data_IF_033774316880
#
_entry.id   IF_033774316880
#
_cell.length_a   1.000
_cell.length_b   1.000
_cell.length_c   1.000
_cell.angle_alpha   90.00
_cell.angle_beta   90.00
_cell.angle_gamma   90.00
#
_symmetry.space_group_name_H-M   'P 1'
#
loop_
_entity.id
_entity.type
_entity.pdbx_description
1 polymer ?
#
# COMPACT_ATOMS: atom_id res chain seq x y z
N UNK A 1 30.24 0.75 77.53
CA UNK A 1 29.13 1.02 76.49
C UNK A 1 29.29 1.41 74.97
N UNK A 2 29.61 0.58 74.14
CA UNK A 2 29.86 1.28 72.33
C UNK A 2 28.27 0.69 72.19
N UNK A 3 28.08 1.95 71.57
CA UNK A 3 26.25 2.13 70.77
C UNK A 3 26.77 1.80 69.21
N UNK A 4 26.49 1.03 68.96
CA UNK A 4 26.48 0.66 67.31
C UNK A 4 25.34 1.13 66.83
N UNK A 5 25.79 2.25 65.65
CA UNK A 5 24.34 3.02 64.70
C UNK A 5 24.20 2.03 63.38
N UNK A 6 23.23 1.27 63.42
CA UNK A 6 22.51 0.13 62.48
C UNK A 6 22.17 1.77 61.25
N UNK A 7 23.12 1.75 60.08
CA UNK A 7 22.54 2.28 59.31
C UNK A 7 21.57 1.72 58.42
N UNK A 8 20.54 1.87 58.03
CA UNK A 8 19.23 1.32 57.12
C UNK A 8 19.58 2.16 55.73
N UNK A 9 20.23 1.48 54.69
CA UNK A 9 20.31 1.90 53.78
C UNK A 9 18.97 1.64 53.07
N UNK A 10 18.19 2.66 52.60
CA UNK A 10 16.98 2.58 52.27
C UNK A 10 17.09 2.45 50.74
N UNK A 11 16.99 1.42 49.66
CA UNK A 11 17.34 1.71 47.99
C UNK A 11 16.14 1.84 47.27
N UNK A 12 15.68 2.82 47.31
CA UNK A 12 14.31 3.45 46.61
C UNK A 12 14.31 3.00 45.36
N UNK A 13 13.94 1.90 44.86
CA UNK A 13 13.70 1.33 43.88
C UNK A 13 12.70 2.20 43.49
N UNK A 14 13.38 3.23 42.43
CA UNK A 14 12.44 3.92 41.36
C UNK A 14 12.18 2.71 40.12
N UNK A 15 10.77 2.35 39.96
CA UNK A 15 9.88 1.35 39.21
C UNK A 15 9.85 2.64 38.05
N UNK A 16 10.54 2.94 37.19
CA UNK A 16 9.58 3.77 36.09
C UNK A 16 8.47 2.52 35.24
N UNK A 17 7.53 2.89 35.81
CA UNK A 17 5.76 2.25 35.38
C UNK A 17 6.02 2.82 34.07
N UNK A 18 6.48 2.41 32.65
CA UNK A 18 6.53 2.59 31.52
C UNK A 18 4.84 2.85 31.10
N UNK A 19 3.87 3.63 31.93
CA UNK A 19 2.70 4.00 31.31
C UNK A 19 2.85 4.52 30.10
N UNK A 20 1.69 3.80 29.04
CA UNK A 20 1.57 4.25 27.68
C UNK A 20 1.29 5.36 27.71
N UNK A 21 1.95 6.68 27.36
CA UNK A 21 1.70 7.90 27.22
C UNK A 21 0.52 8.45 26.44
N UNK A 22 -0.67 8.03 26.25
CA UNK A 22 -1.76 8.61 25.68
C UNK A 22 -2.15 10.08 25.45
N UNK A 23 -2.12 10.90 24.80
CA UNK A 23 -1.74 12.27 24.56
C UNK A 23 -0.83 12.77 25.21
N UNK A 24 0.74 12.63 24.86
CA UNK A 24 1.69 13.02 25.79
C UNK A 24 1.71 14.32 24.39
N UNK A 25 1.71 14.16 23.01
CA UNK A 25 1.81 15.05 22.46
C UNK A 25 1.00 16.76 22.81
N UNK A 26 0.12 16.58 23.47
CA UNK A 26 -0.63 17.39 23.90
C UNK A 26 -1.59 17.89 22.69
N UNK A 27 -2.67 19.25 22.91
CA UNK A 27 -3.63 18.73 21.82
C UNK A 27 -3.30 19.68 20.31
N UNK A 28 -3.37 19.29 19.46
CA UNK A 28 -3.29 19.66 18.09
C UNK A 28 -4.14 20.51 17.71
N UNK A 29 -3.90 21.20 16.90
CA UNK A 29 -4.98 22.68 16.14
C UNK A 29 -4.36 22.06 14.73
N UNK A 30 -4.72 22.19 13.56
CA UNK A 30 -4.77 21.93 12.29
C UNK A 30 -5.31 23.36 11.75
N UNK A 31 -4.36 24.20 11.23
CA UNK A 31 -4.85 25.92 10.50
C UNK A 31 -4.44 25.91 9.07
N UNK A 32 -3.69 24.81 8.64
CA UNK A 32 -3.31 24.99 7.27
C UNK A 32 -2.77 23.33 6.48
N UNK A 33 -2.31 23.13 5.62
CA UNK A 33 -1.76 21.76 5.17
C UNK A 33 -0.88 21.38 5.91
N UNK A 34 -0.84 20.26 6.84
CA UNK A 34 -0.06 20.03 7.59
C UNK A 34 -0.20 18.11 7.81
N UNK A 35 1.51 17.72 7.43
CA UNK A 35 1.80 16.39 7.66
C UNK A 35 2.24 16.13 9.12
N UNK A 36 1.56 15.01 9.88
CA UNK A 36 1.98 14.72 10.90
C UNK A 36 2.60 13.54 11.81
N UNK A 37 2.90 12.76 10.66
CA UNK A 37 3.85 11.56 10.75
C UNK A 37 5.18 11.43 10.19
N UNK A 38 6.03 10.61 10.70
CA UNK A 38 7.14 10.38 10.23
C UNK A 38 7.47 9.27 9.87
N UNK A 39 8.34 8.56 8.60
CA UNK A 39 7.63 7.30 7.85
C UNK A 39 9.68 6.60 7.98
N UNK A 40 9.50 5.62 8.11
CA UNK A 40 11.18 4.62 7.46
C UNK A 40 10.83 3.25 7.29
N UNK A 41 11.80 2.83 6.84
CA UNK A 41 11.78 1.26 6.46
C UNK A 41 11.87 0.36 7.01
N UNK A 42 11.49 -0.90 7.40
CA UNK A 42 12.08 -2.23 8.05
C UNK A 42 13.62 -2.64 7.09
N UNK A 43 14.95 -2.63 7.33
CA UNK A 43 16.12 -2.98 6.85
C UNK A 43 16.16 -4.39 6.74
N UNK A 44 15.48 -4.99 7.80
CA UNK A 44 15.61 -6.54 7.88
C UNK A 44 14.60 -7.04 8.59
N UNK A 45 14.55 -8.52 7.86
CA UNK A 45 13.36 -9.91 8.27
C UNK A 45 12.84 -9.23 9.49
N UNK A 46 11.62 -9.27 10.37
CA UNK A 46 11.54 -9.15 11.95
C UNK A 46 10.04 -10.50 11.66
N UNK A 47 10.71 -10.90 12.99
CA UNK A 47 9.68 -12.79 13.46
C UNK A 47 8.64 -12.19 14.23
N UNK A 48 7.75 -12.70 14.33
CA UNK A 48 7.19 -13.17 15.11
C UNK A 48 7.69 -13.35 16.65
N UNK A 49 7.15 -12.82 18.00
CA UNK A 49 8.30 -13.00 18.92
C UNK A 49 9.04 -11.74 19.15
N UNK A 50 9.76 -11.42 18.09
CA UNK A 50 10.95 -10.48 18.44
C UNK A 50 10.30 -9.15 18.80
N UNK A 51 11.45 -8.38 19.86
CA UNK A 51 11.12 -7.24 20.61
C UNK A 51 12.40 -6.24 20.20
N UNK A 52 12.97 -6.17 19.29
CA UNK A 52 13.55 -5.44 18.50
C UNK A 52 13.19 -5.70 16.43
N UNK A 53 13.32 -4.28 16.43
CA UNK A 53 13.58 -4.31 14.88
C UNK A 53 14.52 -3.56 14.30
N UNK A 54 15.29 -3.71 12.76
CA UNK A 54 16.21 -2.68 12.51
C UNK A 54 15.64 -1.94 11.37
N UNK A 55 15.39 -1.03 11.42
CA UNK A 55 15.53 0.23 10.42
C UNK A 55 16.41 0.86 9.70
N UNK A 56 15.88 1.63 8.48
CA UNK A 56 17.00 2.74 7.92
C UNK A 56 16.63 3.78 8.52
N UNK A 57 16.23 4.08 9.46
CA UNK A 57 16.63 5.55 10.65
C UNK A 57 15.01 5.71 11.55
N UNK A 58 15.83 5.22 12.78
CA UNK A 58 15.07 5.47 14.12
C UNK A 58 14.80 6.86 14.79
N UNK A 59 15.72 7.91 13.56
CA UNK A 59 14.66 9.40 14.21
C UNK A 59 13.99 9.68 14.39
N UNK A 60 12.94 9.46 13.18
CA UNK A 60 11.42 9.23 12.87
C UNK A 60 11.26 10.66 13.06
N UNK A 61 11.88 11.94 12.69
CA UNK A 61 11.67 13.05 13.26
C UNK A 61 11.26 14.10 12.26
N UNK A 62 10.82 14.14 11.28
CA UNK A 62 10.90 15.09 9.95
C UNK A 62 9.30 16.19 10.48
N UNK A 63 8.57 15.64 11.41
CA UNK A 63 6.93 16.13 11.67
C UNK A 63 7.22 16.19 13.06
N UNK A 64 8.16 15.79 13.47
CA UNK A 64 8.26 16.07 15.41
C UNK A 64 9.06 17.08 15.95
N UNK A 65 8.87 17.47 16.73
CA UNK A 65 9.73 18.01 17.22
C UNK A 65 11.34 17.48 17.76
N UNK A 66 10.87 15.82 18.26
CA UNK A 66 11.90 15.38 18.92
C UNK A 66 12.14 14.29 18.29
N UNK A 67 13.50 13.46 18.11
CA UNK A 67 13.49 12.17 17.93
C UNK A 67 12.59 11.05 18.56
N UNK A 68 12.69 9.83 18.15
CA UNK A 68 11.67 9.13 17.85
C UNK A 68 12.58 8.38 19.90
N UNK A 69 11.27 7.81 21.15
CA UNK A 69 11.87 8.07 22.28
C UNK A 69 10.96 7.21 22.57
N UNK A 70 11.52 6.40 24.35
CA UNK A 70 10.63 5.75 25.08
C UNK A 70 9.09 6.22 25.08
N UNK A 71 8.25 5.32 25.00
CA UNK A 71 6.69 5.42 24.99
C UNK A 71 6.03 6.14 24.09
N UNK A 72 6.67 6.42 22.72
CA UNK A 72 6.22 6.59 21.39
C UNK A 72 5.43 5.83 20.74
N UNK A 73 4.47 6.01 19.99
CA UNK A 73 3.73 4.64 19.18
C UNK A 73 3.96 4.92 17.94
N UNK A 74 4.20 3.95 17.87
CA UNK A 74 4.70 3.42 15.97
C UNK A 74 3.49 2.62 15.09
N UNK A 75 3.38 2.62 14.23
CA UNK A 75 2.52 1.17 13.65
C UNK A 75 3.94 1.43 12.60
N UNK A 76 3.75 -0.38 12.22
CA UNK A 76 4.38 -1.18 11.47
C UNK A 76 3.23 -1.76 10.51
N UNK A 77 3.71 -1.60 9.28
CA UNK A 77 2.48 -2.66 8.39
C UNK A 77 3.53 -2.81 6.86
N UNK A 78 3.18 -3.94 6.50
CA UNK A 78 4.00 -4.73 5.02
C UNK A 78 3.07 -4.01 4.27
N UNK A 79 3.36 -3.47 2.93
CA UNK A 79 2.45 -2.74 1.87
C UNK A 79 2.71 -3.86 0.83
N UNK A 80 4.00 -4.02 0.54
CA UNK A 80 4.14 -4.66 -0.62
C UNK A 80 4.53 -6.43 -0.43
N UNK A 81 4.98 -7.13 -1.23
CA UNK A 81 5.68 -8.39 -1.23
C UNK A 81 5.09 -9.53 -1.69
N UNK A 82 3.36 -9.24 -2.10
CA UNK A 82 2.35 -10.28 -2.83
C UNK A 82 3.02 -10.99 -3.73
N UNK A 83 3.58 -12.20 -3.78
CA UNK A 83 3.58 -12.97 -5.29
C UNK A 83 2.61 -13.18 -6.35
N UNK A 84 2.40 -12.88 -7.65
CA UNK A 84 1.61 -13.03 -8.60
C UNK A 84 1.96 -14.14 -9.46
N UNK A 85 1.22 -14.94 -10.64
CA UNK A 85 1.46 -16.12 -11.32
C UNK A 85 1.51 -14.61 -12.38
N UNK A 86 3.14 -15.04 -12.85
CA UNK A 86 3.77 -14.50 -13.83
C UNK A 86 4.30 -15.38 -14.76
N UNK A 87 3.89 -16.56 -14.84
CA UNK A 87 4.83 -17.74 -15.78
C UNK A 87 4.25 -17.76 -17.25
N UNK A 88 3.55 -16.63 -17.54
CA UNK A 88 2.79 -16.64 -19.11
C UNK A 88 2.30 -15.60 -19.32
N UNK A 89 2.97 -14.41 -19.93
CA UNK A 89 2.43 -12.70 -20.25
C UNK A 89 1.31 -13.01 -21.19
N UNK A 90 0.65 -13.80 -22.26
CA UNK A 90 -0.16 -14.21 -22.95
C UNK A 90 -1.33 -14.96 -22.20
N UNK A 91 -1.42 -14.82 -21.00
CA UNK A 91 -3.05 -15.43 -20.94
C UNK A 91 -3.61 -14.77 -19.51
N UNK A 92 -4.69 -14.37 -19.18
CA UNK A 92 -5.66 -13.82 -18.69
C UNK A 92 -5.45 -14.42 -17.07
N UNK A 93 -4.64 -14.95 -16.56
CA UNK A 93 -4.64 -14.91 -15.39
C UNK A 93 -3.02 -14.39 -14.60
N UNK A 94 -2.42 -14.22 -15.59
CA UNK A 94 -1.49 -12.89 -15.43
C UNK A 94 -1.71 -12.35 -14.59
N UNK A 95 -1.11 -12.25 -13.08
CA UNK A 95 -1.23 -11.38 -11.91
C UNK A 95 -2.21 -11.92 -11.23
N UNK A 96 -2.22 -12.98 -10.96
CA UNK A 96 -3.44 -13.21 -9.99
C UNK A 96 -2.53 -13.85 -8.99
N UNK A 97 -3.15 -13.79 -7.49
CA UNK A 97 -1.65 -13.89 -6.51
C UNK A 97 -1.61 -14.93 -6.10
N UNK A 98 -0.43 -15.42 -5.77
CA UNK A 98 -0.24 -16.64 -5.71
C UNK A 98 -0.03 -16.94 -3.84
N UNK A 99 0.83 -16.13 -3.21
CA UNK A 99 0.72 -15.68 -1.72
C UNK A 99 0.96 -14.51 -1.62
N UNK A 100 0.63 -13.75 -0.32
CA UNK A 100 0.54 -12.74 0.25
C UNK A 100 1.72 -12.39 0.80
N UNK A 101 2.59 -13.30 1.64
CA UNK A 101 3.97 -13.06 1.49
C UNK A 101 4.00 -12.21 2.68
N UNK A 102 3.17 -12.37 4.03
CA UNK A 102 2.94 -11.05 5.22
C UNK A 102 2.40 -9.84 4.64
N UNK A 103 2.19 -9.45 3.18
CA UNK A 103 1.39 -8.63 3.01
C UNK A 103 0.17 -8.26 3.52
N UNK A 104 0.22 -6.81 4.17
CA UNK A 104 -1.02 -6.60 4.69
C UNK A 104 -0.62 -6.21 5.66
N UNK A 105 -0.10 -7.17 6.62
CA UNK A 105 0.06 -7.74 7.98
C UNK A 105 0.18 -6.27 8.57
N UNK A 106 -0.08 -5.94 10.04
CA UNK A 106 0.18 -4.63 10.54
C UNK A 106 0.06 -4.68 12.16
N UNK A 107 0.79 -3.66 12.95
CA UNK A 107 0.43 -3.61 14.51
C UNK A 107 0.72 -2.58 14.68
N UNK A 108 0.07 -1.65 16.19
CA UNK A 108 1.08 -0.73 16.60
C UNK A 108 1.76 -0.89 17.77
N UNK A 109 2.92 -0.48 17.83
CA UNK A 109 3.90 -1.00 18.98
C UNK A 109 4.11 0.17 19.58
N UNK A 110 4.57 0.12 21.21
CA UNK A 110 5.53 1.46 21.81
C UNK A 110 6.34 0.80 21.88
N UNK A 111 7.17 2.78 21.71
CA UNK A 111 9.03 2.17 21.76
C UNK A 111 9.32 2.26 23.38
N UNK A 112 10.26 1.13 23.54
CA UNK A 112 10.69 0.64 24.47
C UNK A 112 12.05 1.59 24.51
N UNK A 113 12.87 1.51 23.21
CA UNK A 113 13.78 2.30 23.57
C UNK A 113 14.34 2.35 22.09
N UNK A 114 15.41 3.03 21.94
CA UNK A 114 15.94 3.46 20.61
C UNK A 114 17.71 3.69 20.94
N UNK A 115 18.30 2.39 20.74
CA UNK A 115 19.55 2.33 21.81
C UNK A 115 20.50 3.21 20.37
N UNK A 116 20.67 2.99 18.99
CA UNK A 116 21.51 3.33 17.94
C UNK A 116 20.59 3.90 16.58
N UNK A 117 21.07 4.39 15.79
CA UNK A 117 20.52 5.38 14.66
C UNK A 117 19.29 3.83 13.24
N UNK A 118 19.67 2.88 14.37
CA UNK A 118 19.37 1.81 13.38
C UNK A 118 18.63 0.94 13.73
N UNK A 119 18.22 0.75 15.32
CA UNK A 119 17.64 0.19 16.01
C UNK A 119 16.30 0.84 16.62
N UNK A 120 15.38 0.17 16.80
CA UNK A 120 14.44 -0.01 17.93
C UNK A 120 13.45 -0.87 18.38
N UNK A 121 13.66 -0.77 19.97
CA UNK A 121 13.62 -1.95 20.54
C UNK A 121 11.62 -1.75 21.21
N UNK A 122 10.96 -2.50 21.18
CA UNK A 122 9.52 -2.61 21.69
C UNK A 122 8.74 -3.41 22.68
N UNK A 123 8.20 -2.36 23.19
CA UNK A 123 8.04 -2.71 24.73
C UNK A 123 6.81 -4.02 24.75
N UNK A 124 6.46 -4.73 23.48
CA UNK A 124 5.92 -5.48 23.33
C UNK A 124 6.29 -6.64 22.44
N UNK A 125 5.97 -7.66 22.21
CA UNK A 125 6.94 -9.14 20.94
C UNK A 125 5.98 -8.51 20.03
N UNK A 126 6.36 -8.74 18.87
CA UNK A 126 6.14 -8.93 17.52
C UNK A 126 4.84 -9.73 17.44
N UNK A 127 3.45 -10.10 16.88
CA UNK A 127 2.50 -10.54 16.93
C UNK A 127 2.17 -10.97 15.14
N UNK A 128 3.01 -10.88 14.40
CA UNK A 128 3.40 -10.93 13.02
C UNK A 128 5.13 -11.17 12.15
N UNK A 129 4.95 -12.24 11.72
CA UNK A 129 6.12 -11.95 10.87
C UNK A 129 5.97 -10.81 9.43
N UNK A 130 7.19 -10.32 9.06
CA UNK A 130 7.32 -9.03 8.30
C UNK A 130 8.63 -9.19 7.54
N UNK A 131 8.24 -9.06 6.20
CA UNK A 131 9.65 -9.59 4.87
C UNK A 131 9.92 -7.92 4.62
N UNK A 132 11.50 -7.41 5.31
CA UNK A 132 11.76 -6.02 4.73
C UNK A 132 11.45 -6.19 2.98
N UNK A 133 11.89 -7.18 2.26
CA UNK A 133 11.68 -6.84 1.27
C UNK A 133 10.17 -6.80 0.21
N UNK A 134 9.41 -6.93 1.47
CA UNK A 134 7.79 -6.54 0.80
C UNK A 134 7.37 -5.14 1.43
N UNK A 135 8.25 -4.28 1.35
CA UNK A 135 8.22 -2.69 1.54
C UNK A 135 7.09 -2.65 3.05
N UNK A 136 8.34 -2.77 4.23
CA UNK A 136 7.55 -2.42 5.43
C UNK A 136 7.87 -1.16 6.08
N UNK A 137 6.76 -0.86 6.40
CA UNK A 137 6.76 1.05 6.82
C UNK A 137 6.63 1.03 8.21
N UNK A 138 7.46 1.60 8.98
CA UNK A 138 7.43 2.25 10.13
C UNK A 138 7.14 3.70 10.08
N UNK A 139 5.90 3.83 10.51
CA UNK A 139 5.23 5.11 10.69
C UNK A 139 5.02 5.30 12.40
N UNK A 140 5.78 6.78 12.53
CA UNK A 140 5.41 7.39 13.97
C UNK A 140 4.33 7.96 14.30
N UNK A 141 3.26 7.68 14.62
CA UNK A 141 1.89 8.36 15.20
C UNK A 141 2.20 9.07 16.35
N UNK A 142 1.63 10.43 15.69
CA UNK A 142 1.77 11.42 17.24
C UNK A 142 0.02 10.91 18.18
N UNK A 143 0.56 11.39 19.41
CA UNK A 143 -0.07 11.12 20.73
C UNK A 143 -1.10 11.98 20.99
N UNK A 144 -2.37 12.72 20.45
CA UNK A 144 -2.98 13.84 21.19
C UNK A 144 -3.95 13.57 21.88
N UNK A 145 -3.77 14.34 22.94
CA UNK A 145 -4.56 14.76 24.12
C UNK A 145 -5.98 15.30 23.75
N UNK A 146 -6.30 16.15 22.12
CA UNK A 146 -7.02 16.17 21.49
C UNK A 146 -6.65 16.86 19.89
N UNK A 147 -7.68 17.15 19.33
CA UNK A 147 -7.66 17.32 17.61
C UNK A 147 -8.75 18.30 17.62
N UNK A 148 -8.34 19.30 16.96
CA UNK A 148 -9.13 20.07 16.42
C UNK A 148 -8.62 20.62 14.95
N UNK A 149 -8.97 20.45 13.31
CA UNK A 149 -8.74 20.58 12.56
C UNK A 149 -9.81 21.76 12.04
N UNK A 150 -9.38 23.08 11.69
CA UNK A 150 -10.21 24.25 11.79
C UNK A 150 -10.48 24.36 10.08
N UNK A 151 -11.55 25.33 10.15
CA UNK A 151 -12.08 25.63 8.68
C UNK A 151 -10.56 25.76 7.93
N UNK A 152 -10.45 25.48 6.87
CA UNK A 152 -9.61 25.58 6.11
C UNK A 152 -7.81 24.64 5.65
N UNK A 153 -7.95 24.47 7.55
CA UNK A 153 -6.97 23.07 7.48
C UNK A 153 -7.12 22.19 7.29
N UNK A 154 -5.98 21.30 6.73
CA UNK A 154 -5.96 20.07 5.96
C UNK A 154 -4.99 19.23 6.58
N UNK A 155 -5.56 18.31 7.50
CA UNK A 155 -4.60 16.75 8.38
C UNK A 155 -4.56 16.04 7.09
N UNK A 156 -3.10 15.48 6.25
CA UNK A 156 -2.37 14.73 5.68
C UNK A 156 -1.36 13.94 5.90
N UNK A 157 -1.05 12.72 4.49
CA UNK A 157 -0.09 12.42 4.64
C UNK A 157 1.38 12.96 3.82
N UNK A 158 2.29 12.50 3.94
CA UNK A 158 3.63 12.30 2.76
C UNK A 158 2.73 11.10 1.35
N UNK A 159 3.39 11.88 0.40
CA UNK A 159 2.60 10.99 -0.75
C UNK A 159 3.42 9.75 -0.45
N UNK A 160 3.36 8.86 -1.19
CA UNK A 160 3.80 7.38 -1.33
C UNK A 160 5.59 7.96 -2.59
N UNK A 161 6.35 7.51 -2.24
CA UNK A 161 7.98 7.44 -2.83
C UNK A 161 8.12 6.29 -3.41
N UNK A 162 7.29 5.13 -3.29
CA UNK A 162 7.83 3.41 -3.54
C UNK A 162 8.50 2.57 -2.49
N UNK A 163 8.76 3.76 -1.33
CA UNK A 163 8.97 2.69 -0.02
C UNK A 163 8.15 3.65 0.80
N UNK A 164 7.71 4.68 1.04
CA UNK A 164 7.59 5.61 2.17
C UNK A 164 6.60 6.49 1.51
N UNK A 165 5.52 6.67 2.82
CA UNK A 165 4.51 7.46 2.60
C UNK A 165 3.21 7.00 2.49
N UNK A 166 2.20 7.48 2.19
CA UNK A 166 0.91 7.48 1.84
C UNK A 166 -0.60 7.27 3.18
N UNK A 167 0.51 7.29 3.96
CA UNK A 167 -0.54 6.64 5.14
C UNK A 167 -0.65 7.19 6.56
N UNK A 168 -1.57 7.92 6.83
CA UNK A 168 -1.97 8.51 7.77
C UNK A 168 -2.56 8.29 8.88
N UNK A 169 -1.84 8.15 10.09
CA UNK A 169 -2.12 7.63 11.42
C UNK A 169 -1.83 8.56 12.50
N UNK A 170 -2.72 8.96 13.57
CA UNK A 170 -2.89 9.35 14.57
C UNK A 170 -3.55 8.88 15.55
N UNK A 171 -3.49 9.03 16.77
CA UNK A 171 -4.06 8.57 18.49
C UNK A 171 -4.45 9.80 19.18
N UNK A 172 -6.06 9.88 19.37
CA UNK A 172 -6.47 11.02 20.26
C UNK A 172 -7.14 10.47 21.33
N UNK A 173 -6.95 10.61 22.42
CA UNK A 173 -7.40 9.96 23.48
C UNK A 173 -9.14 11.08 24.00
N UNK A 174 -9.17 12.22 23.54
CA UNK A 174 -10.15 13.40 23.93
C UNK A 174 -10.84 13.56 22.75
N UNK A 175 -11.17 14.61 22.67
CA UNK A 175 -12.06 14.69 21.59
C UNK A 175 -11.68 15.24 20.08
N UNK A 176 -12.14 14.89 19.23
CA UNK A 176 -11.76 14.94 18.16
C UNK A 176 -12.71 16.46 16.97
N UNK A 177 -12.40 17.20 16.61
CA UNK A 177 -13.41 17.90 16.19
C UNK A 177 -12.48 18.77 14.63
N UNK A 178 -13.40 17.75 13.39
CA UNK A 178 -13.18 18.34 12.12
C UNK A 178 -13.81 19.22 10.97
N UNK A 179 -13.38 20.59 11.41
CA UNK A 179 -14.19 21.85 10.34
C UNK A 179 -13.89 21.84 9.41
N UNK A 180 -12.39 21.57 9.05
CA UNK A 180 -11.45 21.29 7.80
C UNK A 180 -11.89 19.78 7.08
N UNK A 181 -10.40 19.34 6.71
CA UNK A 181 -10.49 18.03 5.69
C UNK A 181 -9.28 17.32 6.99
N UNK A 182 -9.52 16.34 6.71
CA UNK A 182 -8.59 14.83 6.59
C UNK A 182 -8.47 14.24 5.40
N UNK A 183 -7.51 14.34 4.23
CA UNK A 183 -7.10 13.97 3.18
C UNK A 183 -5.84 13.50 2.59
N UNK A 184 -6.15 12.77 2.46
CA UNK A 184 -5.13 11.42 1.86
C UNK A 184 -4.87 11.12 0.12
N UNK A 185 -5.87 11.75 -0.45
CA UNK A 185 -6.13 11.60 -2.06
C UNK A 185 -5.10 12.15 -2.76
N UNK A 186 -4.85 10.47 -3.73
CA UNK A 186 -3.19 10.80 -4.28
C UNK A 186 -2.82 10.56 -4.07
N UNK A 187 -2.24 10.29 -2.69
CA UNK A 187 -1.00 9.93 -1.73
C UNK A 187 -0.45 8.51 -1.51
N UNK A 188 -1.35 7.84 -2.30
CA UNK A 188 -1.24 6.09 -2.16
C UNK A 188 -0.70 5.94 -3.30
N UNK A 189 -0.59 3.72 -3.47
CA UNK A 189 0.38 3.88 -4.95
C UNK A 189 0.31 4.49 -6.00
N UNK A 190 1.25 5.02 -6.91
CA UNK A 190 1.15 5.13 -7.94
C UNK A 190 0.75 4.71 -9.45
N UNK A 191 -0.25 5.73 -9.52
CA UNK A 191 -0.67 5.03 -11.27
C UNK A 191 0.90 4.98 -11.94
N UNK A 192 0.50 4.36 -13.10
CA UNK A 192 1.16 3.89 -14.69
C UNK A 192 1.14 5.59 -15.15
N UNK A 193 2.65 5.38 -15.94
CA UNK A 193 2.50 6.80 -16.44
C UNK A 193 1.56 6.78 -17.96
N UNK A 194 1.39 8.27 -18.49
CA UNK A 194 0.45 7.92 -19.52
C UNK A 194 1.95 7.99 -20.96
N UNK A 195 1.35 6.74 -21.74
CA UNK A 195 1.94 6.42 -22.85
C UNK A 195 1.36 6.98 -24.00
N UNK A 196 2.45 7.36 -24.71
CA UNK A 196 2.49 8.13 -26.09
C UNK A 196 2.81 7.96 -27.13
N UNK A 197 3.59 6.65 -26.73
CA UNK A 197 4.19 6.09 -28.12
C UNK A 197 3.73 4.62 -28.57
N UNK A 198 3.15 3.93 -28.22
CA UNK A 198 2.81 2.99 -28.50
C UNK A 198 1.96 2.70 -29.63
N UNK A 199 2.52 2.38 -30.67
CA UNK A 199 1.68 2.52 -32.15
C UNK A 199 0.87 1.25 -32.20
N UNK A 200 0.83 0.26 -31.91
CA UNK A 200 0.12 -1.15 -31.69
C UNK A 200 -0.02 -1.99 -30.27
N UNK A 201 -1.43 -2.01 -30.63
CA UNK A 201 -2.01 -3.16 -29.43
C UNK A 201 -0.99 -4.52 -29.53
N UNK A 202 -0.51 -4.79 -28.57
CA UNK A 202 -0.51 -6.49 -28.02
C UNK A 202 -1.09 -7.15 -27.91
N UNK A 203 -1.29 -8.61 -27.30
CA UNK A 203 -2.47 -9.60 -27.01
C UNK A 203 -1.82 -9.37 -25.66
N UNK A 204 -0.45 -9.28 -25.18
CA UNK A 204 0.20 -9.79 -23.88
C UNK A 204 -0.50 -9.03 -22.58
N UNK A 205 -0.09 -9.81 -21.53
CA UNK A 205 -0.78 -9.07 -20.38
C UNK A 205 0.32 -8.42 -20.01
N UNK A 206 1.68 -8.86 -19.89
CA UNK A 206 2.67 -8.43 -19.43
C UNK A 206 4.02 -8.18 -21.08
N UNK A 207 4.67 -6.73 -20.33
CA UNK A 207 5.41 -6.85 -20.90
C UNK A 207 6.82 -5.73 -20.64
N UNK A 208 7.80 -5.88 -21.33
CA UNK A 208 9.11 -4.79 -20.26
C UNK A 208 9.15 -3.52 -21.61
N UNK A 209 8.52 -3.99 -23.02
CA UNK A 209 8.77 -2.92 -23.83
C UNK A 209 7.94 -1.80 -23.77
N UNK A 210 8.27 -0.98 -23.47
CA UNK A 210 7.28 0.19 -24.05
C UNK A 210 6.33 1.01 -24.94
N UNK A 211 6.91 -0.35 -26.11
CA UNK A 211 6.24 0.19 -27.60
C UNK A 211 5.04 -0.99 -26.94
N UNK A 212 4.76 -1.72 -26.44
CA UNK A 212 4.10 -2.92 -26.31
C UNK A 212 2.41 -2.42 -25.22
N UNK A 213 2.71 -0.85 -24.90
CA UNK A 213 1.58 -0.75 -23.88
C UNK A 213 2.27 0.07 -22.93
N UNK A 214 0.94 0.81 -22.19
CA UNK A 214 0.92 1.97 -21.26
C UNK A 214 1.58 0.76 -20.27
N UNK A 215 2.43 1.70 -18.63
CA UNK A 215 2.73 1.87 -17.47
C UNK A 215 1.80 0.96 -16.79
N UNK A 216 2.05 0.05 -15.92
CA UNK A 216 0.85 -0.64 -14.94
C UNK A 216 1.36 0.37 -13.40
N UNK A 217 -0.21 0.47 -12.92
CA UNK A 217 -0.14 1.04 -11.84
C UNK A 217 0.44 -0.09 -10.41
N UNK A 218 1.03 0.65 -9.47
CA UNK A 218 1.53 0.13 -8.32
C UNK A 218 0.42 -0.79 -7.29
N UNK A 219 1.25 -1.50 -6.68
CA UNK A 219 0.10 -2.15 -5.69
C UNK A 219 0.57 -2.95 -4.75
N UNK A 220 0.30 -4.16 -4.18
CA UNK A 220 0.83 -5.19 -3.23
C UNK A 220 1.99 -5.90 -3.63
N UNK A 221 1.88 -6.07 -4.60
CA UNK A 221 3.12 -6.80 -5.48
C UNK A 221 4.86 -6.13 -5.20
N UNK A 222 4.42 -4.73 -5.99
CA UNK A 222 5.69 -4.19 -6.00
C UNK A 222 5.53 -2.88 -6.63
N UNK A 223 6.64 -2.17 -7.51
CA UNK A 223 6.11 -0.34 -7.76
C UNK A 223 6.96 -1.23 -9.17
N UNK A 224 7.13 -0.36 -10.24
CA UNK A 224 7.21 -0.39 -11.35
C UNK A 224 9.03 -1.15 -11.94
N UNK A 225 9.69 -0.29 -11.05
CA UNK A 225 10.90 -1.05 -10.82
C UNK A 225 10.90 -1.85 -11.00
N UNK A 226 10.67 -2.76 -10.09
CA UNK A 226 10.28 -4.35 -9.46
C UNK A 226 9.35 -5.35 -10.44
N UNK A 227 8.69 -4.97 -10.92
CA UNK A 227 7.31 -5.13 -12.29
C UNK A 227 8.73 -5.65 -13.40
N UNK A 228 9.60 -4.56 -13.18
CA UNK A 228 10.58 -4.61 -15.10
C UNK A 228 11.36 -5.82 -14.45
N UNK A 229 12.64 -5.74 -13.30
CA UNK A 229 13.40 -6.78 -12.66
C UNK A 229 12.99 -7.71 -12.81
N UNK A 230 11.98 -8.19 -12.17
CA UNK A 230 11.65 -9.63 -11.62
C UNK A 230 9.99 -10.25 -11.94
N UNK A 231 9.45 -9.57 -12.84
CA UNK A 231 8.18 -10.06 -13.33
C UNK A 231 8.50 -9.60 -14.93
N UNK A 232 8.95 -9.16 -15.11
CA UNK A 232 9.01 -8.77 -17.07
C UNK A 232 7.78 -8.49 -17.36
N UNK A 233 7.33 -7.42 -16.91
CA UNK A 233 5.68 -7.02 -16.72
C UNK A 233 5.32 -5.27 -16.36
N UNK A 234 6.48 -4.62 -16.76
CA UNK A 234 5.73 -3.18 -16.39
C UNK A 234 5.08 -2.55 -17.42
N UNK A 235 4.86 -3.35 -18.28
CA UNK A 235 4.00 -1.92 -19.41
C UNK A 235 2.79 -3.24 -19.48
N UNK A 236 1.99 -2.61 -20.34
CA UNK A 236 0.63 -3.75 -20.91
C UNK A 236 -0.79 -3.62 -19.77
N UNK A 237 -1.44 -4.62 -20.62
CA UNK A 237 -3.09 -4.57 -19.82
C UNK A 237 -3.17 -5.43 -18.76
N UNK A 238 -2.17 -6.45 -18.32
CA UNK A 238 -2.41 -7.13 -16.93
C UNK A 238 -2.25 -6.28 -15.73
N UNK A 239 -3.09 -6.37 -14.73
CA UNK A 239 -2.88 -6.11 -13.24
C UNK A 239 -1.87 -6.99 -12.85
N UNK A 240 -1.09 -6.33 -11.90
CA UNK A 240 -0.62 -7.20 -10.94
C UNK A 240 -1.17 -7.54 -9.50
N UNK A 241 -2.03 -8.33 -9.41
CA UNK A 241 -3.05 -8.09 -8.13
C UNK A 241 -3.96 -6.66 -8.20
N UNK A 242 -3.73 -6.27 -7.04
CA UNK A 242 -4.72 -4.83 -6.77
C UNK A 242 -4.36 -3.47 -7.88
N UNK A 243 -2.59 -2.85 -8.06
CA UNK A 243 -2.59 -2.43 -8.94
C UNK A 243 -3.27 -2.69 -10.13
N UNK A 244 -3.50 -1.30 -10.95
CA UNK A 244 -3.86 -0.89 -12.54
C UNK A 244 -2.97 -1.97 -13.54
N UNK A 245 -3.87 -1.93 -14.24
CA UNK A 245 -2.99 -3.07 -15.78
C UNK A 245 -2.83 -1.69 -16.97
N UNK A 246 -1.83 -0.77 -17.53
CA UNK A 246 -2.14 -0.01 -18.55
C UNK A 246 -2.53 -0.63 -19.56
N UNK A 247 -3.21 0.71 -20.76
CA UNK A 247 -3.71 -0.19 -22.07
C UNK A 247 -2.57 -0.78 -23.06
N UNK A 248 -2.79 -1.24 -23.77
CA UNK A 248 -2.07 -1.84 -24.75
C UNK A 248 -1.91 -1.45 -26.19
N UNK A 249 -1.72 -0.25 -26.45
CA UNK A 249 -1.63 0.05 -27.61
C UNK A 249 -2.41 1.25 -28.06
N UNK A 250 -2.74 1.73 -28.80
CA UNK A 250 -3.37 3.07 -29.60
C UNK A 250 -4.73 3.29 -29.03
N UNK A 251 -5.28 4.38 -28.53
CA UNK A 251 -6.62 3.78 -27.99
C UNK A 251 -7.08 3.45 -27.16
N UNK A 252 -6.01 2.67 -26.42
CA UNK A 252 -6.20 2.15 -25.07
C UNK A 252 -6.22 2.66 -23.54
N UNK A 253 -7.14 2.27 -23.20
CA UNK A 253 -7.20 3.06 -21.76
C UNK A 253 -6.68 2.30 -20.42
N UNK A 254 -5.67 2.96 -19.88
CA UNK A 254 -5.54 1.99 -18.36
C UNK A 254 -6.63 2.02 -17.62
N UNK A 255 -5.98 0.98 -16.93
CA UNK A 255 -6.78 0.69 -15.49
C UNK A 255 -6.71 1.33 -14.10
N UNK A 256 -7.19 1.24 -13.85
CA UNK A 256 -7.92 2.09 -11.60
C UNK A 256 -6.73 0.72 -10.92
N UNK A 257 -6.28 0.72 -10.04
CA UNK A 257 -6.02 -0.02 -9.10
C UNK A 257 -7.04 -0.50 -7.91
N UNK A 258 -7.50 -1.86 -7.70
CA UNK A 258 -8.49 -2.10 -6.67
C UNK A 258 -7.95 -1.63 -5.03
N UNK A 259 -9.09 -1.57 -4.46
CA UNK A 259 -8.91 -1.54 -2.94
C UNK A 259 -9.49 -2.96 -2.41
N UNK A 260 -8.87 -3.75 -1.37
CA UNK A 260 -9.69 -5.31 -1.14
C UNK A 260 -10.66 -5.08 -0.65
N UNK A 261 -11.62 -6.03 -0.83
CA UNK A 261 -12.46 -6.27 -0.07
C UNK A 261 -14.38 -6.20 -0.51
N UNK A 262 -14.36 -6.18 -1.72
CA UNK A 262 -15.47 -6.59 -2.12
C UNK A 262 -15.65 -8.15 -2.68
N UNK A 263 -16.26 -8.53 -1.72
CA UNK A 263 -17.11 -9.89 -1.93
C UNK A 263 -18.17 -10.49 -3.57
N UNK A 264 -18.39 -9.27 -3.78
CA UNK A 264 -19.13 -9.26 -4.98
C UNK A 264 -18.61 -9.84 -6.29
N UNK A 265 -18.72 -11.10 -6.75
CA UNK A 265 -18.33 -10.62 -8.14
C UNK A 265 -18.25 -9.14 -9.23
N UNK A 266 -17.29 -9.11 -9.38
CA UNK A 266 -17.27 -8.06 -10.58
C UNK A 266 -18.25 -8.64 -11.54
N UNK A 267 -19.35 -6.93 -11.53
CA UNK A 267 -20.29 -7.03 -12.67
C UNK A 267 -19.90 -6.30 -13.92
N UNK A 268 -19.60 -6.00 -14.85
CA UNK A 268 -19.09 -5.76 -15.93
C UNK A 268 -19.83 -4.29 -16.28
N UNK A 269 -20.43 -3.85 -16.04
CA UNK A 269 -21.10 -2.16 -15.74
C UNK A 269 -21.71 -2.43 -16.64
N UNK A 270 -23.05 -1.49 -17.26
CA UNK A 270 -23.87 -1.62 -18.62
C UNK A 270 -23.66 -2.95 -19.32
N UNK A 271 -24.06 -4.08 -19.17
CA UNK A 271 -24.89 -4.53 -19.98
C UNK A 271 -23.85 -6.09 -20.74
N UNK A 272 -22.84 -6.10 -19.83
CA UNK A 272 -22.07 -7.82 -20.69
C UNK A 272 -21.73 -8.29 -19.44
N UNK A 273 -22.73 -9.72 -19.82
CA UNK A 273 -22.39 -10.52 -18.24
C UNK A 273 -22.03 -11.76 -19.08
N UNK A 274 -20.36 -11.76 -18.97
CA UNK A 274 -19.51 -12.37 -18.93
C UNK A 274 -18.69 -13.50 -17.99
N UNK A 275 -19.46 -14.67 -17.68
CA UNK A 275 -19.06 -15.22 -16.40
C UNK A 275 -17.01 -15.79 -16.44
N UNK A 276 -16.60 -15.27 -17.99
CA UNK A 276 -15.03 -15.38 -17.96
C UNK A 276 -14.42 -13.89 -17.76
N UNK A 277 -15.36 -12.88 -17.73
CA UNK A 277 -14.63 -11.96 -16.96
C UNK A 277 -14.48 -12.10 -15.73
N UNK A 278 -15.67 -12.31 -14.78
CA UNK A 278 -15.24 -12.94 -13.35
C UNK A 278 -14.19 -13.36 -13.05
N UNK A 279 -13.53 -14.60 -13.49
CA UNK A 279 -12.69 -15.23 -13.28
C UNK A 279 -11.44 -14.48 -13.71
N UNK A 280 -11.23 -13.78 -14.73
CA UNK A 280 -10.32 -13.10 -15.37
C UNK A 280 -10.11 -11.80 -15.11
N UNK A 281 -10.57 -11.56 -13.64
CA UNK A 281 -10.55 -9.88 -12.68
C UNK A 281 -10.19 -10.44 -11.56
N UNK A 282 -10.70 -11.54 -10.79
CA UNK A 282 -10.05 -12.78 -9.53
C UNK A 282 -8.95 -12.00 -9.43
N UNK A 283 -8.74 -11.39 -8.22
CA UNK A 283 -7.25 -11.01 -7.19
C UNK A 283 -6.58 -12.38 -6.98
N UNK A 284 -7.41 -13.44 -6.59
CA UNK A 284 -6.39 -14.34 -6.42
C UNK A 284 -6.68 -15.77 -6.69
N UNK A 285 -6.20 -16.72 -7.01
CA UNK A 285 -6.10 -17.66 -7.89
C UNK A 285 -7.13 -18.98 -6.81
N UNK A 286 -8.15 -19.84 -7.54
CA UNK A 286 -8.90 -20.49 -7.00
C UNK A 286 -8.80 -21.12 -5.42
N UNK A 287 -7.61 -21.74 -5.35
CA UNK A 287 -6.89 -21.90 -3.84
C UNK A 287 -7.39 -20.74 -3.01
N UNK A 288 -7.11 -19.46 -3.00
CA UNK A 288 -7.00 -18.66 -2.43
C UNK A 288 -8.54 -17.77 -2.23
N UNK A 289 -9.67 -18.24 -3.01
CA UNK A 289 -10.93 -17.86 -2.97
C UNK A 289 -11.49 -17.58 -1.82
N UNK A 290 -12.20 -16.40 -1.14
CA UNK A 290 -12.16 -16.13 -0.13
C UNK A 290 -11.74 -15.35 1.05
N UNK A 291 -10.35 -14.68 0.40
CA UNK A 291 -9.65 -13.92 1.52
C UNK A 291 -9.82 -12.56 1.25
N UNK A 292 -10.14 -12.38 -0.44
CA UNK A 292 -10.41 -11.11 -1.23
C UNK A 292 -10.92 -11.04 -2.36
N UNK A 293 -12.22 -10.24 -2.80
CA UNK A 293 -13.24 -10.38 -4.04
C UNK A 293 -12.26 -9.37 -4.97
N UNK A 294 -11.23 -8.62 -4.87
CA UNK A 294 -11.07 -7.41 -4.98
C UNK A 294 -10.09 -7.45 -6.16
N UNK A 295 -9.47 -7.94 -7.62
CA UNK A 295 -8.65 -7.46 -8.53
C UNK A 295 -8.68 -5.97 -8.81
N UNK A 296 -6.98 -6.03 -9.49
CA UNK A 296 -7.01 -4.91 -10.33
C UNK A 296 -7.87 -4.61 -11.29
N UNK A 297 -7.56 -3.22 -11.88
CA UNK A 297 -8.80 -3.19 -12.93
C UNK A 297 -7.74 -3.61 -14.32
N UNK A 298 -7.64 -4.24 -15.27
CA UNK A 298 -7.16 -4.54 -16.23
C UNK A 298 -7.37 -3.30 -17.30
N UNK A 299 -6.39 -2.97 -17.78
CA UNK A 299 -6.62 -2.20 -19.21
C UNK A 299 -7.05 -2.54 -19.95
N UNK A 300 -6.95 -1.71 -20.41
CA UNK A 300 -8.27 -1.69 -21.95
C UNK A 300 -7.34 -2.30 -23.63
N UNK A 301 -7.74 -3.05 -24.35
CA UNK A 301 -7.43 -3.33 -25.82
C UNK A 301 -7.32 -1.85 -26.89
N UNK A 302 -6.72 -1.71 -27.39
CA UNK A 302 -6.83 -0.28 -28.54
C UNK A 302 -8.54 -1.06 -29.01
N UNK A 303 -8.67 0.45 -29.47
CA UNK A 303 -9.68 0.49 -30.27
C UNK A 303 -9.80 0.65 -31.41
N UNK A 304 -10.10 -0.02 -32.43
CA UNK A 304 -10.31 0.08 -34.03
C UNK A 304 -11.22 0.21 -34.55
N UNK A 305 -10.75 1.85 -35.03
CA UNK A 305 -11.61 2.38 -36.17
C UNK A 305 -11.08 2.33 -37.17
N UNK A 306 -10.58 1.74 -37.58
CA UNK A 306 -9.74 1.02 -38.97
C UNK A 306 -9.07 -0.10 -38.80
N UNK A 307 -8.83 -1.03 -39.84
CA UNK A 307 -7.88 -2.22 -40.28
C UNK A 307 -6.77 -2.34 -39.29
N UNK A 308 -5.91 -1.01 -39.50
CA UNK A 308 -5.17 -0.95 -39.11
C UNK A 308 -4.21 -0.83 -37.41
N UNK A 309 -6.14 -0.50 -36.43
CA UNK A 309 -5.94 -0.82 -35.15
C UNK A 309 -5.97 -1.99 -34.81
N UNK A 310 -5.05 -3.09 -34.79
CA UNK A 310 -5.64 -4.33 -34.48
C UNK A 310 -6.60 -4.66 -33.08
N UNK A 311 -8.07 -5.10 -33.71
CA UNK A 311 -8.89 -5.23 -32.48
C UNK A 311 -8.52 -6.13 -31.54
N UNK A 312 -7.54 -6.01 -30.34
CA UNK A 312 -7.59 -7.13 -29.75
C UNK A 312 -8.62 -7.19 -28.85
N UNK A 313 -9.63 -8.43 -28.96
CA UNK A 313 -10.84 -8.65 -27.96
C UNK A 313 -10.41 -8.38 -27.25
N UNK A 314 -11.33 -8.03 -25.87
CA UNK A 314 -11.03 -8.51 -24.31
C UNK A 314 -11.09 -9.98 -23.94
N UNK A 315 -10.31 -10.39 -23.21
CA UNK A 315 -10.00 -11.87 -22.98
C UNK A 315 -11.37 -12.93 -22.46
N UNK A 316 -11.59 -14.02 -23.69
CA UNK A 316 -12.52 -14.77 -23.62
C UNK A 316 -13.92 -14.30 -24.37
N UNK A 317 -13.57 -13.21 -24.53
CA UNK A 317 -14.55 -12.81 -25.80
C UNK A 317 -14.75 -12.71 -27.37
N UNK A 318 -15.12 -14.35 -27.67
CA UNK A 318 -14.90 -14.58 -29.25
C UNK A 318 -15.63 -13.36 -30.40
N UNK A 319 -16.90 -12.51 -30.14
CA UNK A 319 -17.42 -12.02 -30.55
C UNK A 319 -17.92 -10.42 -29.78
N UNK A 320 -17.23 -9.68 -30.03
CA UNK A 320 -17.84 -8.36 -29.28
C UNK A 320 -18.25 -7.95 -30.99
N UNK A 321 -19.61 -8.29 -31.43
CA UNK A 321 -20.32 -7.88 -32.14
C UNK A 321 -21.06 -6.86 -32.05
N UNK A 322 -20.49 -5.60 -32.47
CA UNK A 322 -20.79 -4.38 -32.37
C UNK A 322 -20.24 -2.85 -31.77
N UNK A 323 -20.62 -1.93 -31.35
CA UNK A 323 -19.92 -1.30 -31.29
C UNK A 323 -18.56 -1.37 -29.84
N UNK A 324 -17.74 -1.66 -30.20
CA UNK A 324 -16.19 -2.29 -29.76
C UNK A 324 -15.99 -1.02 -29.06
N UNK A 325 -16.24 0.01 -29.81
CA UNK A 325 -15.79 1.45 -28.43
C UNK A 325 -15.96 1.24 -27.18
N UNK A 326 -17.70 1.14 -27.15
CA UNK A 326 -18.38 0.38 -25.57
C UNK A 326 -17.85 -0.47 -24.81
N UNK A 327 -16.90 -1.30 -25.51
CA UNK A 327 -16.70 -2.51 -24.85
C UNK A 327 -14.88 -2.64 -24.52
N UNK A 328 -14.35 -1.77 -25.19
CA UNK A 328 -12.70 -1.91 -25.18
C UNK A 328 -12.28 -1.04 -24.07
N UNK A 329 -12.64 0.07 -24.25
CA UNK A 329 -11.80 1.60 -23.84
C UNK A 329 -12.56 1.64 -22.47
N UNK A 330 -13.52 0.50 -22.15
CA UNK A 330 -14.22 2.20 -20.76
C UNK A 330 -14.18 0.45 -19.33
N UNK A 331 -13.30 -0.62 -19.76
CA UNK A 331 -13.14 -1.76 -18.59
C UNK A 331 -11.78 -1.69 -17.64
N UNK A 332 -11.07 -0.83 -17.98
CA UNK A 332 -10.15 -0.30 -17.41
C UNK A 332 -10.88 0.61 -16.17
N UNK A 333 -10.78 0.74 -14.77
CA UNK A 333 -11.16 1.37 -14.03
C UNK A 333 -12.34 1.42 -13.15
N UNK A 334 -12.76 0.21 -12.60
CA UNK A 334 -13.67 -0.36 -11.46
C UNK A 334 -12.54 -0.43 -10.62
N UNK A 335 -12.75 0.50 -9.05
CA UNK A 335 -12.01 -0.07 -7.85
C UNK A 335 -12.78 -1.54 -7.74
#
# INVERSE_FOLDING_TARGET
>A
MRKSLIIINVLLFIVNSSFAQRGKDGAKTVTATEVVNSYTTLTANATLGSTSITVANSSLNNNFSSVLAPGDLIMMIQVQGATINNANQFVSTWGEILNYNNCGNYEFLQVESVPNPTTINLDCPLNFDYTALGNVVIVRIPRYSSLTVNAGGILTADAWNGLTGGILAIEVTGTTTVNGNIDVSNLGFRGGQIDASSTFGGTRYADNDPLEGAEKGEGIVGNQLFYSTFLAGRYTRGAAANGGGGGNGHNAGGAGGANAGNPLNWTDGAGVSDPIYNVSWALEIPSLVGVSNSGGGRGGYSHASTNGNELTQAPGYAAWGGDLRRQVGGLGGRP
#
